data_IF_863093995773
#
_entry.id   IF_863093995773
#
_cell.length_a   1.000
_cell.length_b   1.000
_cell.length_c   1.000
_cell.angle_alpha   90.00
_cell.angle_beta   90.00
_cell.angle_gamma   90.00
#
_symmetry.space_group_name_H-M   'P 1'
#
loop_
_entity.id
_entity.type
_entity.pdbx_description
1 polymer ?
#
# COMPACT_ATOMS: atom_id res chain seq x y z
N UNK A 1 10.84 -4.51 1.80
CA UNK A 1 10.40 -5.54 0.89
C UNK A 1 9.47 -5.35 -0.23
N UNK A 2 10.09 -4.99 -1.73
CA UNK A 2 9.05 -4.70 -2.45
C UNK A 2 7.89 -5.50 -2.85
N UNK A 3 7.85 -6.31 -2.50
CA UNK A 3 7.08 -7.14 -2.40
C UNK A 3 5.97 -8.27 -1.32
N UNK A 4 4.95 -7.42 -1.12
CA UNK A 4 3.84 -8.03 0.25
C UNK A 4 2.70 -7.96 -0.26
N UNK A 5 2.03 -9.62 -0.52
CA UNK A 5 0.39 -9.80 -1.03
C UNK A 5 -0.03 -10.67 -0.49
N UNK A 6 -1.60 -10.71 -0.95
CA UNK A 6 -2.39 -11.47 -0.21
C UNK A 6 -3.24 -12.52 -2.06
N UNK A 7 -2.61 -12.73 -2.14
CA UNK A 7 -3.69 -14.18 -3.22
C UNK A 7 -5.13 -13.41 -3.87
N UNK A 8 -5.17 -12.87 -4.63
CA UNK A 8 -6.11 -12.30 -5.47
C UNK A 8 -7.19 -13.23 -6.75
N UNK A 9 -7.84 -12.86 -6.99
CA UNK A 9 -8.92 -13.50 -7.67
C UNK A 9 -8.96 -13.11 -9.39
N UNK A 10 -7.83 -13.31 -10.20
CA UNK A 10 -6.87 -12.49 -11.32
C UNK A 10 -8.27 -12.99 -12.64
N UNK A 11 -8.15 -12.17 -12.99
CA UNK A 11 -8.84 -12.14 -14.36
C UNK A 11 -8.32 -11.65 -15.85
N UNK A 12 -8.07 -12.41 -16.60
CA UNK A 12 -7.28 -11.70 -17.64
C UNK A 12 -7.57 -10.43 -18.12
N UNK A 13 -6.53 -9.79 -18.60
CA UNK A 13 -6.55 -8.26 -18.85
C UNK A 13 -6.44 -7.31 -18.08
N UNK A 14 -6.69 -7.79 -16.67
CA UNK A 14 -6.20 -7.27 -15.47
C UNK A 14 -4.87 -6.90 -15.36
N UNK A 15 -3.59 -5.76 -14.89
CA UNK A 15 -2.56 -5.70 -14.70
C UNK A 15 -2.09 -6.94 -14.49
N UNK A 16 -0.86 -7.32 -15.48
CA UNK A 16 -0.14 -8.80 -14.38
C UNK A 16 -0.92 -9.59 -14.82
N UNK A 17 -2.12 -10.04 -15.50
CA UNK A 17 -2.83 -11.32 -15.80
C UNK A 17 -3.01 -11.70 -17.33
N UNK A 18 -1.88 -12.44 -17.73
CA UNK A 18 -1.64 -13.15 -18.90
C UNK A 18 -3.10 -14.57 -19.09
N UNK A 19 -2.57 -15.04 -17.87
CA UNK A 19 -3.43 -16.56 -17.84
C UNK A 19 -4.43 -16.25 -16.44
N UNK A 20 -5.44 -17.14 -16.87
CA UNK A 20 -6.87 -17.07 -15.84
C UNK A 20 -6.12 -17.68 -14.83
N UNK A 21 -6.25 -16.91 -13.49
CA UNK A 21 -6.00 -17.44 -12.49
C UNK A 21 -4.36 -17.08 -11.99
N UNK A 22 -3.65 -16.46 -12.72
CA UNK A 22 -2.49 -16.46 -12.39
C UNK A 22 -2.59 -14.46 -12.16
N UNK A 23 -2.17 -14.21 -11.36
CA UNK A 23 -1.12 -12.95 -10.72
C UNK A 23 0.42 -13.20 -11.09
N UNK A 24 0.50 -12.00 -12.22
CA UNK A 24 2.09 -11.60 -12.40
C UNK A 24 2.63 -10.97 -10.98
N UNK A 25 3.90 -11.19 -10.02
CA UNK A 25 4.04 -10.75 -9.27
C UNK A 25 4.28 -9.24 -9.14
N UNK A 26 5.11 -8.70 -10.43
CA UNK A 26 5.26 -7.12 -11.20
C UNK A 26 4.41 -5.84 -10.67
N UNK A 27 3.21 -6.05 -10.90
CA UNK A 27 2.22 -4.95 -10.92
C UNK A 27 1.35 -4.94 -9.37
N UNK A 28 1.86 -3.93 -8.47
CA UNK A 28 0.85 -3.59 -7.06
C UNK A 28 -0.58 -4.02 -8.28
N UNK A 29 -1.45 -3.98 -6.73
CA UNK A 29 -2.99 -3.75 -6.78
C UNK A 29 -3.19 -3.58 -5.30
N UNK A 30 -5.15 -3.75 -5.22
CA UNK A 30 -5.99 -4.44 -4.02
C UNK A 30 -5.11 -5.24 -3.16
N UNK A 31 -4.76 -5.94 -3.82
CA UNK A 31 -3.69 -7.29 -2.91
C UNK A 31 -2.58 -6.70 -2.31
N UNK A 32 -2.03 -5.85 -2.28
CA UNK A 32 -0.22 -5.60 -2.35
C UNK A 32 0.27 -5.81 -3.27
N UNK A 33 0.90 -6.51 -3.60
CA UNK A 33 2.29 -6.97 -4.57
C UNK A 33 3.53 -6.42 -4.57
N UNK A 34 3.90 -5.87 -6.11
CA UNK A 34 5.04 -5.09 -5.93
C UNK A 34 4.80 -3.87 -5.67
N UNK A 35 4.95 -3.40 -3.97
CA UNK A 35 4.50 -2.20 -3.24
C UNK A 35 5.71 -1.23 -3.48
N UNK A 36 6.50 -1.26 -3.65
CA UNK A 36 8.19 -0.56 -2.92
C UNK A 36 8.28 0.49 -2.29
N UNK A 37 7.24 -0.05 -1.71
CA UNK A 37 7.30 1.52 -0.52
C UNK A 37 8.40 1.14 0.35
N UNK A 38 9.08 1.97 0.23
CA UNK A 38 10.82 1.61 1.58
C UNK A 38 10.51 2.19 2.72
N UNK A 39 9.02 2.67 3.11
CA UNK A 39 8.81 2.22 4.35
C UNK A 39 8.34 1.12 5.20
N UNK A 40 8.00 0.32 4.42
CA UNK A 40 7.56 -1.19 4.73
C UNK A 40 9.03 -1.89 4.77
N UNK A 41 9.51 -1.09 5.96
CA UNK A 41 10.45 -1.74 6.72
C UNK A 41 10.20 -2.18 8.27
N UNK A 42 11.70 -3.10 8.72
CA UNK A 42 11.34 -3.34 10.40
C UNK A 42 10.82 -2.39 11.49
N UNK A 43 9.59 -3.15 11.66
CA UNK A 43 8.67 -2.33 12.91
C UNK A 43 7.92 -1.59 11.90
N UNK A 44 7.26 -1.47 10.83
CA UNK A 44 5.88 -1.11 9.85
C UNK A 44 5.06 -2.49 10.40
N UNK A 45 3.86 -1.76 10.13
CA UNK A 45 2.68 -2.62 9.84
C UNK A 45 1.64 -2.64 8.54
N UNK A 46 1.74 -3.69 7.91
CA UNK A 46 0.97 -3.70 6.66
C UNK A 46 -0.09 -4.37 6.78
N UNK A 47 -1.62 -3.65 6.76
CA UNK A 47 -2.54 -4.31 6.56
C UNK A 47 -3.16 -4.19 4.79
N UNK A 48 -3.18 -5.94 4.71
CA UNK A 48 -4.08 -6.14 3.42
C UNK A 48 -5.31 -6.44 3.60
N UNK A 49 -6.04 -6.33 2.70
CA UNK A 49 -7.52 -7.54 2.57
C UNK A 49 -7.15 -8.72 2.59
N UNK A 50 -8.35 -9.26 2.86
CA UNK A 50 -8.29 -10.68 2.51
C UNK A 50 -9.60 -10.96 1.39
N UNK A 51 -8.81 -11.26 0.37
CA UNK A 51 -9.44 -11.38 -0.52
C UNK A 51 -9.63 -13.04 -1.50
N UNK A 52 -8.76 -14.04 -0.34
CA UNK A 52 -9.19 -15.40 -0.50
C UNK A 52 -8.85 -16.50 0.35
N UNK A 53 -9.87 -17.30 0.86
CA UNK A 53 -9.71 -18.19 2.27
C UNK A 53 -8.39 -18.68 2.82
N UNK A 54 -7.59 -17.93 4.10
CA UNK A 54 -6.27 -18.33 4.57
C UNK A 54 -5.57 -16.59 4.07
N UNK A 55 -5.62 -16.06 3.35
CA UNK A 55 -4.94 -14.78 2.74
C UNK A 55 -4.09 -15.16 1.84
N UNK A 56 -3.53 -16.29 2.51
CA UNK A 56 -2.51 -16.55 1.01
C UNK A 56 -1.93 -15.75 0.76
N UNK A 57 -0.69 -15.51 2.40
CA UNK A 57 0.41 -14.36 1.69
C UNK A 57 1.23 -14.43 1.00
N UNK A 58 2.03 -13.91 0.15
CA UNK A 58 3.32 -13.75 -0.41
C UNK A 58 4.29 -12.91 -0.37
N UNK A 59 5.52 -12.79 0.02
CA UNK A 59 6.54 -12.28 0.00
C UNK A 59 7.82 -12.88 -0.45
N UNK A 60 8.06 -11.10 -1.25
CA UNK A 60 9.88 -11.37 -2.24
C UNK A 60 10.04 -10.05 -2.16
N UNK A 61 11.40 -9.75 -2.69
CA UNK A 61 11.98 -9.00 -3.77
C UNK A 61 12.49 -7.82 -2.50
N UNK A 62 13.54 -8.26 -1.46
CA UNK A 62 13.92 -7.60 -0.77
C UNK A 62 15.18 -6.67 -1.27
N UNK A 63 14.62 -5.04 -0.73
CA UNK A 63 15.61 -4.44 -1.48
C UNK A 63 16.43 -3.76 -0.12
N UNK A 64 18.09 -3.50 -0.11
CA UNK A 64 18.88 -2.86 0.72
C UNK A 64 18.55 -1.19 0.64
N UNK A 65 18.54 -0.55 -0.18
CA UNK A 65 18.27 0.81 -0.30
C UNK A 65 16.94 0.98 -1.27
N UNK A 66 16.15 1.68 -1.37
CA UNK A 66 15.40 2.27 -2.38
C UNK A 66 15.24 4.04 -2.41
N UNK A 67 14.78 4.09 -3.54
CA UNK A 67 14.47 5.67 -3.46
C UNK A 67 13.14 5.66 -4.00
N UNK A 68 12.49 7.39 -3.64
CA UNK A 68 11.08 7.03 -3.82
C UNK A 68 11.06 7.26 -5.60
N UNK A 69 9.97 6.37 -6.12
CA UNK A 69 9.76 6.35 -7.52
C UNK A 69 10.65 5.25 -8.27
N UNK A 70 11.77 4.49 -7.89
CA UNK A 70 12.26 3.45 -8.03
C UNK A 70 12.51 3.18 -9.75
N UNK A 71 13.27 4.70 -10.05
CA UNK A 71 13.14 5.01 -10.98
C UNK A 71 14.19 4.37 -12.48
N UNK A 72 14.91 3.66 -12.06
CA UNK A 72 15.84 2.56 -12.59
C UNK A 72 14.98 1.53 -13.54
N UNK A 73 13.46 0.68 -12.37
CA UNK A 73 13.22 -0.24 -12.60
C UNK A 73 13.61 -1.24 -11.40
N UNK A 74 14.64 -0.92 -10.64
CA UNK A 74 15.16 -1.85 -9.66
C UNK A 74 16.10 -0.46 -8.34
N UNK A 75 16.03 -1.70 -7.53
CA UNK A 75 16.48 -1.21 -6.54
C UNK A 75 18.10 -1.84 -5.84
N UNK A 76 18.64 -1.73 -4.77
CA UNK A 76 19.29 -2.34 -4.69
C UNK A 76 19.28 -3.72 -4.34
N UNK A 77 19.34 -4.94 -5.19
CA UNK A 77 18.39 -6.50 -5.23
C UNK A 77 19.81 -6.73 -4.25
N UNK A 78 18.84 -7.74 -2.70
CA UNK A 78 19.35 -8.54 -2.03
C UNK A 78 18.42 -10.03 -1.48
N UNK A 79 19.17 -10.46 -0.63
CA UNK A 79 18.47 -11.94 -0.41
C UNK A 79 18.60 -11.24 1.14
N UNK A 80 16.88 -11.82 1.76
CA UNK A 80 17.17 -11.19 2.84
C UNK A 80 15.92 -12.35 3.83
N UNK A 81 16.07 -12.29 5.46
CA UNK A 81 15.22 -13.35 5.96
C UNK A 81 13.97 -12.56 6.67
N UNK A 82 13.33 -12.27 6.54
CA UNK A 82 12.10 -12.34 7.05
C UNK A 82 11.81 -12.81 8.33
N UNK A 83 11.15 -11.90 9.38
CA UNK A 83 10.08 -12.45 10.24
C UNK A 83 8.95 -11.61 10.59
N UNK A 84 7.72 -12.02 9.98
CA UNK A 84 6.25 -11.57 10.20
C UNK A 84 5.71 -12.32 11.10
N UNK A 85 4.56 -11.40 11.84
CA UNK A 85 3.39 -11.34 12.26
C UNK A 85 2.39 -11.24 11.91
N UNK A 86 1.77 -12.48 11.48
CA UNK A 86 0.11 -11.86 10.83
C UNK A 86 -1.32 -12.51 11.84
N UNK A 87 -2.29 -10.89 12.19
CA UNK A 87 -3.17 -10.77 12.95
C UNK A 87 -4.64 -10.22 12.22
N UNK A 88 -5.27 -11.51 11.99
CA UNK A 88 -6.42 -11.25 11.24
C UNK A 88 -7.73 -10.32 12.10
N UNK A 89 -7.46 -9.44 11.58
CA UNK A 89 -8.81 -8.22 11.42
C UNK A 89 -10.16 -8.75 11.16
N UNK A 90 -11.07 -9.56 11.91
CA UNK A 90 -12.49 -9.59 11.53
C UNK A 90 -13.29 -8.49 11.63
N UNK A 91 -14.18 -8.51 10.89
CA UNK A 91 -15.48 -7.51 10.62
C UNK A 91 -14.83 -6.41 9.85
N UNK A 92 -13.70 -5.91 9.36
CA UNK A 92 -12.61 -4.93 9.02
C UNK A 92 -12.95 -5.28 7.28
N UNK A 93 -13.14 -4.49 6.16
CA UNK A 93 -13.33 -4.77 4.85
C UNK A 93 -11.91 -2.97 4.73
N UNK A 94 -10.99 -3.05 3.68
CA UNK A 94 -10.29 -2.30 3.07
C UNK A 94 -10.47 -2.57 1.74
N UNK A 95 -10.38 -1.27 1.06
CA UNK A 95 -10.27 -1.69 -0.55
C UNK A 95 -8.94 -2.20 -1.02
N UNK A 96 -7.95 -1.70 -0.36
CA UNK A 96 -6.20 -1.64 -0.86
C UNK A 96 -5.52 -1.88 0.55
N UNK A 97 -3.90 -1.62 0.31
CA UNK A 97 -3.21 -1.78 1.40
C UNK A 97 -3.13 -0.29 2.08
N UNK A 98 -3.34 -0.44 3.42
CA UNK A 98 -2.82 0.64 4.34
C UNK A 98 -1.49 -0.05 5.28
N UNK A 99 -0.68 0.92 5.99
CA UNK A 99 0.22 0.69 6.33
C UNK A 99 0.48 2.06 7.62
N UNK A 100 1.15 1.69 8.65
CA UNK A 100 1.96 2.15 9.39
C UNK A 100 3.32 1.78 10.01
N UNK A 101 3.71 3.42 10.13
CA UNK A 101 5.20 2.77 11.21
C UNK A 101 4.80 3.55 12.00
N UNK A 102 6.44 4.05 13.23
CA UNK A 102 6.23 4.71 14.53
C UNK A 102 5.49 5.97 14.52
N UNK A 103 5.68 6.63 13.48
CA UNK A 103 5.37 8.21 13.12
C UNK A 103 4.16 8.12 12.36
N UNK A 104 3.73 8.15 11.66
CA UNK A 104 2.78 8.12 10.19
C UNK A 104 1.91 6.86 9.90
N UNK A 105 0.71 7.01 9.96
CA UNK A 105 -0.39 6.14 8.96
C UNK A 105 0.06 6.26 7.34
N UNK A 106 0.15 5.30 6.84
CA UNK A 106 0.58 5.08 5.64
C UNK A 106 -0.77 4.54 4.72
N UNK A 107 -1.47 5.80 3.77
CA UNK A 107 -2.35 4.58 2.95
C UNK A 107 -1.40 4.99 1.70
N UNK A 108 -2.32 3.97 0.57
CA UNK A 108 -1.94 4.08 -1.23
C UNK A 108 -3.03 4.16 -1.92
N UNK A 109 -2.50 5.01 -2.95
CA UNK A 109 -3.31 4.48 -4.41
C UNK A 109 -1.93 3.85 -5.35
N UNK A 110 -3.08 3.22 -5.73
CA UNK A 110 -2.28 2.48 -7.26
C UNK A 110 -3.45 2.60 -8.46
N UNK A 111 -2.64 2.62 -9.41
CA UNK A 111 -3.44 2.99 -10.82
C UNK A 111 -2.41 2.90 -11.95
N UNK A 112 -3.09 2.20 -13.02
CA UNK A 112 -2.01 2.74 -14.31
C UNK A 112 -1.31 4.00 -14.74
N UNK A 113 -2.17 5.03 -14.13
CA UNK A 113 -1.33 6.50 -14.44
C UNK A 113 -1.52 7.32 -12.58
N UNK A 114 -0.40 7.86 -13.16
CA UNK A 114 0.51 8.14 -11.13
C UNK A 114 -0.60 9.93 -10.84
N UNK A 115 -1.19 10.10 -11.90
CA UNK A 115 -3.01 11.59 -11.54
C UNK A 115 -3.65 10.53 -11.16
N UNK A 116 -3.89 9.29 -11.35
CA UNK A 116 -4.95 8.39 -10.43
C UNK A 116 -4.77 8.28 -9.48
N UNK A 117 -3.55 7.48 -8.91
CA UNK A 117 -3.13 6.83 -8.32
C UNK A 117 -2.59 8.35 -7.36
N UNK A 118 -2.68 9.33 -7.21
CA UNK A 118 -2.58 10.24 -6.32
C UNK A 118 -4.05 10.73 -5.44
N UNK A 119 -5.08 10.79 -6.42
CA UNK A 119 -6.64 11.14 -6.14
C UNK A 119 -6.76 9.52 -5.54
N UNK A 120 -6.47 8.62 -5.81
CA UNK A 120 -7.29 7.04 -5.18
C UNK A 120 -6.25 7.53 -3.60
N UNK A 121 -5.13 7.71 -3.67
CA UNK A 121 -4.13 7.95 -2.26
C UNK A 121 -4.95 8.65 -1.73
N UNK A 122 -5.33 10.07 -1.80
CA UNK A 122 -5.53 11.10 -1.42
C UNK A 122 -7.25 10.36 -0.78
N UNK A 123 -8.07 9.99 -1.60
CA UNK A 123 -9.49 9.51 -1.36
C UNK A 123 -9.68 8.44 -0.15
N UNK A 124 -8.27 7.17 -0.41
CA UNK A 124 -7.92 6.41 0.86
C UNK A 124 -7.49 7.39 1.68
N UNK A 125 -6.91 7.72 2.01
CA UNK A 125 -6.64 9.10 3.13
C UNK A 125 -7.78 9.49 3.67
N UNK A 126 -8.96 10.45 2.93
CA UNK A 126 -10.25 10.75 3.33
C UNK A 126 -11.73 9.62 4.25
N UNK A 127 -11.35 8.01 3.23
CA UNK A 127 -11.67 7.14 3.96
C UNK A 127 -11.36 6.94 5.44
N UNK A 128 -9.83 6.23 5.19
CA UNK A 128 -9.26 5.72 6.52
C UNK A 128 -9.56 7.15 7.53
N UNK A 129 -9.37 8.41 7.36
CA UNK A 129 -9.28 9.29 8.43
C UNK A 129 -11.21 9.33 9.07
N UNK A 130 -12.38 9.22 8.29
CA UNK A 130 -13.75 9.07 8.40
C UNK A 130 -13.44 7.62 9.40
N UNK A 131 -13.04 6.58 9.07
CA UNK A 131 -13.41 5.11 9.39
C UNK A 131 -12.67 5.17 11.21
N UNK A 132 -11.44 5.43 11.32
CA UNK A 132 -11.04 4.93 11.70
C UNK A 132 -10.86 6.01 12.80
N UNK A 133 -10.44 7.35 12.37
CA UNK A 133 -10.29 8.90 13.25
C UNK A 133 -11.72 8.87 13.83
N UNK A 134 -12.61 9.17 13.07
CA UNK A 134 -14.23 9.50 13.45
C UNK A 134 -14.49 10.86 13.14
N UNK A 135 -13.42 11.18 12.26
CA UNK A 135 -13.97 12.52 11.57
C UNK A 135 -15.27 12.55 10.22
N UNK A 136 -15.98 14.01 10.38
CA UNK A 136 -16.79 13.90 9.26
C UNK A 136 -16.11 14.49 7.90
N UNK A 137 -17.02 13.93 6.41
CA UNK A 137 -16.14 13.89 5.23
C UNK A 137 -15.37 15.27 5.13
N UNK A 138 -16.42 16.52 5.86
CA UNK A 138 -15.77 17.67 5.28
C UNK A 138 -13.94 17.86 6.10
N UNK A 139 -14.65 17.78 7.23
CA UNK A 139 -12.67 17.80 7.86
C UNK A 139 -11.96 16.81 7.43
N UNK A 140 -12.27 15.51 6.68
CA UNK A 140 -11.65 14.16 6.76
C UNK A 140 -10.46 15.33 4.99
N UNK A 141 -11.54 15.25 4.31
CA UNK A 141 -10.89 16.27 2.95
C UNK A 141 -10.11 17.77 3.30
N UNK A 142 -10.74 17.94 4.17
CA UNK A 142 -9.74 19.87 5.26
C UNK A 142 -8.50 19.18 5.78
N UNK A 143 -8.63 18.08 6.41
CA UNK A 143 -7.27 17.60 7.34
C UNK A 143 -6.47 17.19 6.15
N UNK A 144 -6.90 16.17 5.55
CA UNK A 144 -5.96 15.87 4.40
C UNK A 144 -4.99 17.08 3.43
N UNK A 145 -5.57 17.82 3.37
CA UNK A 145 -5.38 19.08 2.68
C UNK A 145 -3.93 19.72 3.28
N UNK A 146 -3.88 19.63 4.54
CA UNK A 146 -2.40 20.65 5.65
C UNK A 146 -2.02 19.40 6.17
N UNK A 147 -1.96 17.97 6.27
CA UNK A 147 -1.43 17.31 7.09
C UNK A 147 -0.98 15.65 6.30
N UNK A 148 -1.52 15.59 5.22
CA UNK A 148 -1.31 14.58 3.74
C UNK A 148 -0.44 14.55 3.51
N UNK A 149 0.88 14.05 3.44
CA UNK A 149 1.78 14.54 2.51
C UNK A 149 1.82 13.21 1.10
N UNK A 150 1.86 13.09 0.16
CA UNK A 150 1.61 12.22 -1.12
C UNK A 150 3.15 12.15 -1.26
N UNK A 151 3.46 10.80 -1.62
CA UNK A 151 5.10 10.31 -2.15
C UNK A 151 5.01 9.16 -3.20
N UNK A 152 5.80 9.63 -4.25
CA UNK A 152 5.59 8.48 -5.21
C UNK A 152 6.75 7.33 -5.06
N UNK A 153 6.43 6.40 -4.75
CA UNK A 153 6.68 5.10 -4.38
C UNK A 153 7.41 4.63 -5.25
N UNK A 154 6.84 3.69 -5.78
CA UNK A 154 7.07 3.16 -7.75
C UNK A 154 6.15 3.83 -8.64
N UNK A 155 7.18 3.89 -9.69
CA UNK A 155 6.35 4.27 -11.10
C UNK A 155 6.87 3.35 -12.56
N UNK A 156 7.87 2.12 -12.49
CA UNK A 156 7.89 1.41 -13.15
C UNK A 156 7.47 -0.41 -13.30
N UNK A 157 6.34 -0.59 -12.29
CA UNK A 157 5.80 -2.12 -12.21
C UNK A 157 4.16 -1.92 -13.16
N UNK A 158 3.72 -1.31 -14.03
CA UNK A 158 2.91 -0.78 -15.01
C UNK A 158 1.74 -0.30 -14.34
N UNK A 159 1.64 -0.70 -13.07
CA UNK A 159 0.58 0.05 -12.07
C UNK A 159 1.96 1.16 -11.62
N UNK A 160 1.29 2.43 -11.22
CA UNK A 160 1.99 2.74 -10.04
C UNK A 160 1.55 3.07 -8.76
N UNK A 161 2.18 3.18 -7.48
CA UNK A 161 2.04 3.31 -6.15
C UNK A 161 2.11 4.84 -5.74
N UNK A 162 1.32 5.69 -5.50
CA UNK A 162 1.42 6.98 -4.45
C UNK A 162 1.23 6.69 -3.29
N UNK A 163 2.19 6.98 -2.11
CA UNK A 163 1.93 6.81 -0.82
C UNK A 163 1.00 7.71 -0.14
N UNK A 164 0.34 8.12 0.23
CA UNK A 164 0.06 8.90 1.32
C UNK A 164 0.35 8.85 2.96
N UNK A 165 1.20 10.02 3.15
CA UNK A 165 1.48 9.92 5.11
C UNK A 165 0.55 10.26 5.75
N UNK A 166 0.59 10.86 7.07
CA UNK A 166 -0.76 10.94 7.58
C UNK A 166 -0.14 11.08 9.11
N UNK A 167 0.71 12.06 9.76
CA UNK A 167 1.45 11.76 11.02
C UNK A 167 0.85 11.95 12.18
N UNK A 168 0.91 10.71 13.02
CA UNK A 168 0.05 10.17 14.25
C UNK A 168 0.14 11.31 14.81
N UNK A 169 1.10 12.21 15.43
CA UNK A 169 1.18 12.97 16.54
C UNK A 169 -0.29 14.10 16.57
N UNK A 170 -0.10 14.28 15.55
CA UNK A 170 -1.29 15.34 15.09
C UNK A 170 -2.84 15.10 15.81
N UNK A 171 -3.15 13.68 16.32
CA UNK A 171 -3.86 13.00 17.35
C UNK A 171 -3.77 12.56 18.35
N UNK A 172 -2.63 12.83 19.00
CA UNK A 172 -1.85 12.57 20.11
C UNK A 172 -2.78 13.84 21.65
N UNK A 173 -3.68 14.62 21.18
CA UNK A 173 -4.58 15.53 21.95
C UNK A 173 -5.93 15.17 22.53
N UNK A 174 -6.09 13.35 22.37
CA UNK A 174 -7.77 13.22 23.10
C UNK A 174 -6.83 11.85 24.21
#
# INVERSE_FOLDING_TARGET
MGILAVAPAPQPGQPGVTDSGIQGSRPPGNFGGNLDVKDLKKGATLYLPVLQPGGLFYVGDPHGVQGDGEVSGTAIEQSLTGIFKFVLHKDKQINGPRAENATHYIVMGIDLDLDRAAVNATNEAVIFLVEEMGLTPDDAVSLSSIALDLRISEVVDLTQVVSGFIPKNIFNHR
#
